data_IF_688137099818
#
_entry.id   IF_688137099818
#
_cell.length_a   1.000
_cell.length_b   1.000
_cell.length_c   1.000
_cell.angle_alpha   90.00
_cell.angle_beta   90.00
_cell.angle_gamma   90.00
#
_symmetry.space_group_name_H-M   'P 1'
#
loop_
_entity.id
_entity.type
_entity.pdbx_description
1 polymer ?
#
# COMPACT_ATOMS: atom_id res chain seq x y z
N UNK A 1 -28.62 -15.01 -22.74
CA UNK A 1 -27.57 -13.95 -23.38
C UNK A 1 -27.18 -13.47 -22.35
N UNK A 2 -27.53 -12.41 -21.33
CA UNK A 2 -26.93 -11.32 -20.34
C UNK A 2 -25.92 -12.19 -19.64
N UNK A 3 -26.20 -13.30 -19.31
CA UNK A 3 -25.88 -14.18 -18.11
C UNK A 3 -24.43 -14.63 -18.76
N UNK A 4 -24.57 -14.80 -20.19
CA UNK A 4 -23.01 -15.57 -21.13
C UNK A 4 -22.25 -14.12 -21.14
N UNK A 5 -22.97 -13.12 -21.37
CA UNK A 5 -22.23 -11.86 -21.79
C UNK A 5 -21.54 -11.70 -20.38
N UNK A 6 -21.85 -11.26 -19.73
CA UNK A 6 -21.61 -11.37 -18.25
C UNK A 6 -20.18 -12.38 -17.48
N UNK A 7 -20.68 -13.13 -17.94
CA UNK A 7 -19.32 -14.59 -17.83
C UNK A 7 -18.50 -14.22 -18.82
N UNK A 8 -18.09 -13.85 -20.60
CA UNK A 8 -17.45 -13.75 -21.26
C UNK A 8 -16.53 -12.23 -20.64
N UNK A 9 -17.24 -11.68 -20.00
CA UNK A 9 -16.73 -9.87 -19.68
C UNK A 9 -15.83 -9.85 -18.48
N UNK A 10 -16.15 -10.89 -18.28
CA UNK A 10 -15.41 -11.08 -16.48
C UNK A 10 -14.38 -12.02 -17.01
N UNK A 11 -14.19 -13.24 -17.45
CA UNK A 11 -13.28 -13.99 -17.90
C UNK A 11 -11.91 -13.04 -19.05
N UNK A 12 -12.70 -12.70 -19.69
CA UNK A 12 -12.04 -11.75 -20.43
C UNK A 12 -11.40 -10.35 -19.91
N UNK A 13 -11.62 -10.03 -18.86
CA UNK A 13 -11.52 -8.91 -17.83
C UNK A 13 -10.58 -9.57 -16.94
N UNK A 14 -10.45 -10.83 -16.18
CA UNK A 14 -9.00 -11.95 -15.26
C UNK A 14 -7.77 -11.62 -16.60
N UNK A 15 -8.33 -12.11 -17.71
CA UNK A 15 -7.16 -12.66 -18.64
C UNK A 15 -6.29 -11.81 -19.25
N UNK A 16 -6.88 -10.27 -18.95
CA UNK A 16 -6.20 -8.99 -19.45
C UNK A 16 -5.37 -8.32 -18.22
N UNK A 17 -6.24 -8.63 -17.25
CA UNK A 17 -5.65 -8.52 -15.45
C UNK A 17 -4.35 -9.01 -15.54
N UNK A 18 -4.10 -10.43 -15.66
CA UNK A 18 -3.50 -11.05 -15.44
C UNK A 18 -2.15 -11.17 -16.64
N UNK A 19 -2.39 -10.88 -17.70
CA UNK A 19 -0.97 -10.75 -18.46
C UNK A 19 -0.28 -9.56 -18.18
N UNK A 20 -1.59 -8.42 -17.32
CA UNK A 20 -0.29 -7.03 -17.10
C UNK A 20 0.24 -7.47 -15.61
N UNK A 21 -0.26 -8.20 -14.97
CA UNK A 21 0.32 -8.48 -13.43
C UNK A 21 1.72 -9.54 -13.79
N UNK A 22 1.67 -10.83 -15.06
CA UNK A 22 2.74 -11.50 -15.31
C UNK A 22 4.11 -10.30 -16.28
N UNK A 23 3.61 -9.30 -16.75
CA UNK A 23 4.54 -8.63 -17.49
C UNK A 23 4.94 -7.15 -16.61
N UNK A 24 4.17 -6.61 -15.16
CA UNK A 24 4.99 -6.01 -14.27
C UNK A 24 5.55 -6.65 -13.41
N UNK A 25 7.25 -5.87 -13.58
CA UNK A 25 7.97 -6.07 -12.42
C UNK A 25 7.72 -6.37 -11.59
N UNK A 26 8.47 -7.19 -10.29
CA UNK A 26 8.47 -7.29 -8.62
C UNK A 26 8.38 -6.04 -8.26
N UNK A 27 7.73 -5.93 -7.13
CA UNK A 27 8.43 -4.90 -6.17
C UNK A 27 8.62 -5.29 -5.21
N UNK A 28 10.06 -5.03 -4.63
CA UNK A 28 11.43 -4.98 -3.38
C UNK A 28 10.67 -4.22 -2.46
N UNK A 29 10.65 -4.33 -1.11
CA UNK A 29 10.24 -3.89 0.10
C UNK A 29 11.60 -3.84 1.07
N UNK A 30 12.34 -4.69 0.76
CA UNK A 30 13.96 -4.27 0.73
C UNK A 30 14.87 -3.81 0.35
N UNK A 31 14.79 -2.20 1.01
CA UNK A 31 15.87 -1.43 0.32
C UNK A 31 16.67 -1.25 1.19
N UNK A 32 18.16 -0.96 0.69
CA UNK A 32 18.70 -0.13 1.26
C UNK A 32 18.64 1.03 2.04
N UNK A 33 18.01 1.56 1.65
CA UNK A 33 17.96 3.31 1.79
C UNK A 33 16.46 2.77 2.93
N UNK A 34 16.71 3.87 3.30
CA UNK A 34 16.05 4.65 4.78
C UNK A 34 15.08 5.44 4.93
N UNK A 35 13.95 5.67 5.87
CA UNK A 35 13.60 6.73 5.84
C UNK A 35 13.91 6.78 7.72
N UNK A 36 14.06 8.10 8.11
CA UNK A 36 14.53 7.71 9.49
C UNK A 36 14.22 9.23 10.12
N UNK A 37 14.08 9.20 11.50
CA UNK A 37 13.74 10.07 12.38
C UNK A 37 14.24 10.28 13.82
N UNK A 38 13.90 11.55 14.57
CA UNK A 38 14.66 11.17 15.87
C UNK A 38 13.92 10.85 16.70
N UNK A 39 12.62 10.18 16.83
CA UNK A 39 11.34 9.95 17.55
C UNK A 39 11.16 11.79 17.96
N UNK A 40 9.70 11.10 19.00
CA UNK A 40 9.20 12.42 18.89
C UNK A 40 7.80 12.55 18.32
N UNK A 41 7.13 13.59 18.43
CA UNK A 41 5.54 14.47 17.77
C UNK A 41 5.93 14.85 17.08
N UNK A 42 7.18 15.90 16.84
CA UNK A 42 7.45 16.15 16.20
C UNK A 42 8.58 15.98 15.46
N UNK A 43 8.46 14.93 15.44
CA UNK A 43 9.62 14.29 14.26
C UNK A 43 9.46 14.69 13.19
N UNK A 44 11.38 15.13 12.65
CA UNK A 44 11.17 15.12 11.24
C UNK A 44 11.87 13.77 10.16
N UNK A 45 11.64 13.97 9.80
CA UNK A 45 12.13 12.71 8.95
C UNK A 45 13.01 13.13 7.65
N UNK A 46 14.10 12.15 7.46
CA UNK A 46 15.15 12.25 6.45
C UNK A 46 15.30 10.85 6.10
N UNK A 47 15.52 10.76 4.49
CA UNK A 47 15.98 9.82 3.83
C UNK A 47 17.60 9.25 4.28
N UNK A 48 17.83 7.95 4.01
CA UNK A 48 19.32 7.74 4.14
C UNK A 48 19.54 7.10 2.96
N UNK A 49 20.82 6.69 2.60
CA UNK A 49 21.28 5.18 1.85
C UNK A 49 21.15 4.06 2.49
N UNK A 50 21.70 3.84 3.79
CA UNK A 50 21.51 2.87 4.43
C UNK A 50 21.39 3.07 6.15
N UNK A 51 21.04 2.06 6.74
CA UNK A 51 20.27 2.08 7.76
C UNK A 51 21.31 2.64 9.10
N UNK A 52 22.86 1.92 8.87
CA UNK A 52 24.08 2.86 9.41
C UNK A 52 23.89 4.19 9.54
N UNK A 53 24.15 4.56 8.20
CA UNK A 53 24.18 6.02 8.33
C UNK A 53 23.17 6.64 8.90
N UNK A 54 21.97 6.29 8.68
CA UNK A 54 20.86 6.94 9.88
C UNK A 54 21.17 7.07 11.38
N UNK A 55 21.57 6.10 11.81
CA UNK A 55 22.04 5.80 12.84
C UNK A 55 23.35 6.40 13.42
N UNK A 56 24.33 6.62 12.39
CA UNK A 56 25.64 7.48 12.75
C UNK A 56 24.67 9.04 13.32
N UNK A 57 23.99 9.28 12.79
CA UNK A 57 23.25 10.55 12.87
C UNK A 57 22.09 10.81 14.33
N UNK A 58 22.53 9.47 15.06
CA UNK A 58 21.70 9.48 15.98
C UNK A 58 19.84 9.57 15.71
N UNK A 59 19.61 9.26 14.52
CA UNK A 59 18.31 8.52 14.06
C UNK A 59 17.65 6.86 13.93
N UNK A 60 16.59 6.88 14.05
CA UNK A 60 16.05 5.64 14.25
C UNK A 60 15.29 5.37 12.55
N UNK A 61 15.59 4.39 12.48
CA UNK A 61 14.47 4.02 10.79
C UNK A 61 13.33 3.66 11.40
N UNK A 62 12.47 4.36 10.46
CA UNK A 62 10.95 4.78 10.67
C UNK A 62 10.28 3.77 9.60
N UNK A 63 10.70 3.26 8.39
CA UNK A 63 10.21 2.30 7.47
C UNK A 63 11.33 2.62 6.04
N UNK A 64 11.44 1.56 5.61
CA UNK A 64 12.04 1.11 4.24
C UNK A 64 11.93 1.65 3.42
N UNK A 65 12.98 2.36 2.50
CA UNK A 65 12.60 3.55 1.23
C UNK A 65 12.89 4.68 1.57
N UNK A 66 12.82 5.60 0.63
CA UNK A 66 12.65 6.75 0.66
C UNK A 66 11.71 7.40 1.35
N UNK A 67 11.47 8.58 2.11
CA UNK A 67 10.80 9.43 2.91
C UNK A 67 9.38 10.10 1.83
N UNK A 68 8.24 9.75 2.38
CA UNK A 68 7.49 10.68 1.01
C UNK A 68 6.47 11.35 1.92
N UNK A 69 4.89 11.37 1.33
CA UNK A 69 4.21 12.75 2.07
C UNK A 69 3.54 11.98 3.11
N UNK A 70 3.54 10.39 3.32
CA UNK A 70 3.13 10.01 4.37
C UNK A 70 4.17 9.26 5.84
N UNK A 71 5.31 9.97 5.27
CA UNK A 71 6.30 10.01 6.08
C UNK A 71 6.17 11.42 7.03
N UNK A 72 5.41 10.96 8.11
CA UNK A 72 5.13 11.80 9.73
C UNK A 72 4.70 11.24 10.49
N UNK A 73 4.69 11.75 11.92
CA UNK A 73 4.07 11.08 13.13
C UNK A 73 2.74 10.56 12.81
N UNK A 74 1.56 11.38 12.71
CA UNK A 74 0.21 11.10 12.74
C UNK A 74 0.27 10.23 11.33
N UNK A 75 0.37 10.17 10.49
CA UNK A 75 0.36 8.98 9.25
C UNK A 75 1.22 7.34 9.18
N UNK A 76 2.22 7.90 10.03
CA UNK A 76 2.97 6.56 10.27
C UNK A 76 2.12 5.57 11.58
N UNK A 77 1.47 6.15 12.46
CA UNK A 77 0.72 6.07 13.47
C UNK A 77 -0.80 5.08 12.65
N UNK A 78 -1.26 5.50 12.13
CA UNK A 78 -2.81 5.03 11.36
C UNK A 78 -2.31 3.99 10.61
N UNK A 79 -0.80 3.81 10.05
CA UNK A 79 -0.45 2.66 9.12
C UNK A 79 0.24 1.97 10.10
N UNK A 80 0.42 2.58 11.15
CA UNK A 80 1.21 0.91 11.54
C UNK A 80 -0.08 0.05 12.59
N UNK A 81 -1.04 0.79 12.90
CA UNK A 81 -2.47 0.01 13.45
C UNK A 81 -2.26 -1.49 12.98
N UNK A 82 -2.55 -2.49 13.97
CA UNK A 82 -2.46 -3.59 13.90
C UNK A 82 -3.21 -4.10 12.98
N UNK A 83 -4.47 -3.69 13.30
CA UNK A 83 -5.98 -4.14 12.69
C UNK A 83 -6.14 -3.97 11.24
N UNK A 84 -6.26 -4.56 10.37
CA UNK A 84 -7.02 -4.78 8.89
C UNK A 84 -7.84 -3.72 8.58
N UNK A 85 -7.94 -2.46 9.28
CA UNK A 85 -8.78 -1.54 9.11
C UNK A 85 -8.77 -0.51 7.82
N UNK A 86 -7.43 -0.79 7.56
CA UNK A 86 -6.77 0.14 6.07
C UNK A 86 -6.93 -0.81 5.25
N UNK A 87 -6.67 -2.23 5.15
CA UNK A 87 -7.14 -2.95 3.99
C UNK A 87 -8.96 -2.83 3.88
N UNK A 88 -9.55 -3.26 5.27
CA UNK A 88 -11.00 -2.64 4.98
C UNK A 88 -11.79 -1.30 4.17
N UNK A 89 -11.17 -0.36 4.63
CA UNK A 89 -11.65 1.01 4.52
C UNK A 89 -11.11 1.13 2.81
N UNK A 90 -9.96 0.61 2.45
CA UNK A 90 -9.48 0.99 1.20
C UNK A 90 -10.57 0.20 0.12
N UNK A 91 -10.93 -1.51 0.82
CA UNK A 91 -12.06 -2.26 0.27
C UNK A 91 -13.17 -1.26 0.03
N UNK A 92 -13.43 -0.77 0.73
CA UNK A 92 -14.67 -0.28 1.11
C UNK A 92 -14.73 1.20 0.19
N UNK A 93 -13.87 2.20 0.20
CA UNK A 93 -13.66 3.32 -0.77
C UNK A 93 -12.99 2.72 -1.89
N UNK A 94 -13.00 1.30 -2.56
CA UNK A 94 -12.65 1.02 -3.76
C UNK A 94 -13.88 1.26 -4.36
N UNK A 95 -15.11 1.31 -3.94
CA UNK A 95 -16.54 0.64 -4.54
C UNK A 95 -16.90 2.11 -4.85
N UNK A 96 -16.51 3.46 -4.07
CA UNK A 96 -16.96 4.41 -4.55
C UNK A 96 -15.83 5.44 -5.70
N UNK A 97 -15.17 4.60 -5.92
CA UNK A 97 -14.28 4.86 -7.16
C UNK A 97 -15.64 4.93 -8.31
N UNK A 98 -16.48 4.17 -8.52
CA UNK A 98 -17.01 4.04 -9.58
C UNK A 98 -18.16 5.31 -10.31
N UNK A 99 -18.44 6.17 -8.86
CA UNK A 99 -19.02 7.12 -8.61
C UNK A 99 -18.22 8.21 -8.09
N UNK A 100 -16.57 8.46 -8.79
CA UNK A 100 -16.22 9.04 -8.17
C UNK A 100 -15.26 9.65 -6.73
N UNK A 101 -16.21 9.19 -6.00
CA UNK A 101 -16.15 9.38 -4.36
C UNK A 101 -15.14 8.74 -3.95
N UNK A 102 -13.63 8.46 -4.24
CA UNK A 102 -12.92 7.67 -3.92
C UNK A 102 -12.04 9.14 -2.38
N UNK A 103 -12.10 9.87 -3.04
CA UNK A 103 -10.95 11.08 -1.89
C UNK A 103 -11.80 11.32 -0.81
N UNK A 104 -13.43 11.73 -1.24
CA UNK A 104 -14.69 11.76 0.12
C UNK A 104 -14.40 10.36 0.99
N UNK A 105 -14.37 9.57 0.26
CA UNK A 105 -14.38 8.08 1.09
C UNK A 105 -13.56 7.99 2.07
N UNK A 106 -12.34 7.70 1.79
CA UNK A 106 -11.14 7.90 2.14
C UNK A 106 -10.75 9.28 3.16
N UNK A 107 -11.28 10.27 3.16
CA UNK A 107 -11.38 11.07 4.36
C UNK A 107 -11.79 10.43 5.34
N UNK A 108 -12.99 10.33 4.97
CA UNK A 108 -14.04 10.19 6.45
C UNK A 108 -13.77 8.67 7.02
N UNK A 109 -12.94 8.11 6.58
CA UNK A 109 -12.60 6.32 6.92
C UNK A 109 -10.81 6.26 7.75
N UNK A 110 -10.08 6.79 6.76
CA UNK A 110 -8.58 6.77 7.53
C UNK A 110 -7.78 7.73 7.88
N UNK A 111 -8.33 9.05 8.09
CA UNK A 111 -7.48 10.12 9.24
C UNK A 111 -6.55 10.66 8.44
N UNK A 112 -6.04 10.09 7.50
CA UNK A 112 -4.76 10.80 6.94
C UNK A 112 -4.17 12.07 6.50
N UNK A 113 -3.43 12.68 6.97
CA UNK A 113 -2.98 13.53 6.09
C UNK A 113 -3.50 14.11 4.47
N UNK A 114 -3.75 15.61 3.98
CA UNK A 114 -4.25 15.25 2.78
C UNK A 114 -3.38 15.02 1.70
N UNK A 115 -2.36 15.26 2.04
CA UNK A 115 -1.33 14.90 0.68
C UNK A 115 -1.16 13.09 1.17
N UNK A 116 -0.97 12.84 2.23
CA UNK A 116 -0.63 11.10 2.21
C UNK A 116 -1.70 10.58 1.43
N UNK A 117 -3.06 11.14 2.23
CA UNK A 117 -4.55 10.20 1.61
C UNK A 117 -5.02 10.86 -0.08
N UNK A 118 -4.02 11.52 -0.83
CA UNK A 118 -4.25 11.91 -2.08
C UNK A 118 -2.98 10.49 -2.73
N UNK A 119 -1.91 10.28 -1.93
CA UNK A 119 -1.03 8.80 -2.72
C UNK A 119 -2.23 8.27 -2.52
N UNK A 120 -3.12 7.47 -1.19
CA UNK A 120 -4.03 6.53 -0.91
C UNK A 120 -5.27 6.59 -2.30
N UNK A 121 -5.55 7.46 -2.58
CA UNK A 121 -6.63 7.88 -3.53
C UNK A 121 -6.29 7.39 -5.08
N UNK A 122 -5.30 7.65 -4.91
CA UNK A 122 -4.51 7.66 -6.51
C UNK A 122 -4.61 5.80 -6.82
N UNK A 123 -3.57 5.67 -5.78
CA UNK A 123 -3.84 3.57 -5.43
C UNK A 123 -4.94 2.98 -5.73
N UNK A 124 -6.06 3.91 -4.80
CA UNK A 124 -7.06 3.08 -4.63
C UNK A 124 -7.55 3.10 -6.16
N UNK A 125 -7.64 4.36 -6.88
CA UNK A 125 -8.18 4.42 -8.39
C UNK A 125 -7.20 3.73 -9.23
N UNK A 126 -5.89 3.51 -8.97
CA UNK A 126 -5.68 2.44 -10.20
C UNK A 126 -5.65 1.00 -9.84
N UNK A 127 -5.93 0.30 -8.49
CA UNK A 127 -6.71 -0.86 -8.15
C UNK A 127 -7.56 -1.16 -8.73
N UNK A 128 -9.07 0.50 -9.07
CA UNK A 128 -9.97 -0.21 -9.94
C UNK A 128 -9.81 -0.35 -11.55
N UNK A 129 -9.26 0.75 -11.57
CA UNK A 129 -8.79 0.76 -12.93
C UNK A 129 -7.53 -0.74 -13.30
N UNK A 130 -6.94 -0.94 -12.52
CA UNK A 130 -6.28 -2.51 -13.21
C UNK A 130 -6.97 -3.83 -12.80
N UNK A 131 -7.23 -4.10 -11.80
CA UNK A 131 -7.56 -4.81 -11.02
C UNK A 131 -9.09 -5.28 -10.21
N UNK A 132 -9.97 -4.66 -10.91
CA UNK A 132 -11.61 -4.59 -10.87
C UNK A 132 -11.96 -5.78 -11.05
N UNK A 133 -11.62 -6.86 -12.37
CA UNK A 133 -11.94 -8.07 -12.45
C UNK A 133 -11.59 -8.96 -11.63
N UNK A 134 -10.12 -8.89 -10.81
CA UNK A 134 -9.75 -9.85 -10.03
C UNK A 134 -10.56 -9.81 -8.96
N UNK A 135 -10.56 -8.27 -8.05
CA UNK A 135 -11.31 -7.37 -7.12
C UNK A 135 -12.53 -7.89 -6.90
N UNK A 136 -13.45 -7.99 -7.90
CA UNK A 136 -14.53 -8.18 -8.04
C UNK A 136 -15.05 -9.90 -8.05
N UNK A 137 -14.06 -10.57 -8.16
CA UNK A 137 -14.00 -12.40 -7.99
C UNK A 137 -13.69 -12.22 -6.66
N UNK A 138 -12.52 -11.46 -6.04
CA UNK A 138 -12.20 -12.06 -4.54
C UNK A 138 -13.78 -11.65 -3.24
N UNK A 139 -14.66 -10.81 -3.98
CA UNK A 139 -16.06 -11.05 -3.26
C UNK A 139 -16.76 -12.12 -3.31
N UNK A 140 -16.38 -13.48 -4.03
CA UNK A 140 -16.87 -14.21 -4.06
C UNK A 140 -16.04 -15.76 -3.76
N UNK A 141 -14.55 -15.33 -3.65
CA UNK A 141 -13.73 -16.81 -3.48
C UNK A 141 -12.77 -15.36 -3.17
N UNK A 142 -11.26 -16.14 -2.74
CA UNK A 142 -10.14 -15.72 -2.39
C UNK A 142 -9.95 -14.30 -2.51
N UNK A 143 -9.36 -13.65 -1.68
CA UNK A 143 -9.33 -11.87 -1.41
C UNK A 143 -7.69 -12.02 -2.41
N UNK A 144 -6.59 -13.08 -1.84
CA UNK A 144 -5.24 -13.14 -2.21
C UNK A 144 -5.41 -12.68 -3.87
N UNK A 145 -6.22 -12.96 -4.80
CA UNK A 145 -5.93 -12.38 -6.27
C UNK A 145 -6.25 -10.70 -6.34
N UNK A 146 -6.96 -10.41 -5.89
CA UNK A 146 -6.74 -8.93 -5.54
C UNK A 146 -5.95 -8.04 -5.10
N UNK A 147 -4.98 -8.68 -3.71
CA UNK A 147 -4.26 -7.98 -3.26
C UNK A 147 -2.52 -7.80 -4.03
N UNK A 148 -2.53 -9.49 -4.49
CA UNK A 148 -1.50 -9.23 -5.38
C UNK A 148 -1.70 -8.56 -6.61
N UNK A 149 -3.02 -8.33 -7.19
CA UNK A 149 -2.72 -7.32 -8.36
C UNK A 149 -2.75 -6.02 -8.02
N UNK A 150 -2.90 -5.16 -6.77
CA UNK A 150 -2.36 -4.39 -6.34
C UNK A 150 -1.57 -3.69 -6.10
N UNK A 151 -0.96 -4.71 -5.44
CA UNK A 151 0.70 -4.73 -4.85
C UNK A 151 1.47 -4.90 -6.34
N UNK A 152 1.22 -5.87 -6.88
CA UNK A 152 2.01 -5.68 -8.38
C UNK A 152 2.18 -4.34 -9.60
N UNK A 153 0.34 -3.76 -9.58
CA UNK A 153 0.15 -3.35 -10.54
C UNK A 153 0.01 -1.76 -10.30
N UNK A 154 -0.14 -1.50 -8.67
CA UNK A 154 -0.10 -0.18 -8.18
C UNK A 154 0.63 0.15 -7.01
N UNK A 155 0.66 -0.84 -6.49
CA UNK A 155 1.47 -0.46 -5.32
C UNK A 155 3.10 0.63 -5.40
N UNK A 156 3.59 0.28 -6.89
CA UNK A 156 4.79 1.08 -6.89
C UNK A 156 4.42 2.68 -7.11
N UNK A 157 3.69 3.23 -7.79
CA UNK A 157 2.56 4.50 -7.50
C UNK A 157 2.63 4.89 -5.76
N UNK A 158 1.85 4.60 -5.17
CA UNK A 158 1.54 4.36 -4.08
C UNK A 158 3.01 4.96 -3.03
N UNK A 159 3.95 3.59 -2.88
CA UNK A 159 5.34 3.96 -2.59
C UNK A 159 6.42 5.57 -2.96
N UNK A 160 5.93 5.40 -4.17
CA UNK A 160 6.81 7.00 -4.90
C UNK A 160 6.61 7.75 -3.97
N UNK A 161 4.65 7.97 -4.33
CA UNK A 161 4.01 9.26 -3.36
C UNK A 161 3.79 9.43 -1.61
N UNK A 162 3.95 8.19 -1.11
CA UNK A 162 3.74 7.97 0.18
C UNK A 162 4.99 7.91 0.85
N UNK A 163 5.61 7.25 -0.01
CA UNK A 163 6.91 6.80 0.91
C UNK A 163 7.04 5.07 1.74
N UNK A 164 5.61 5.19 1.64
CA UNK A 164 5.42 3.84 2.84
C UNK A 164 4.49 2.90 2.46
N UNK A 165 4.23 2.24 3.15
CA UNK A 165 2.70 0.93 3.18
C UNK A 165 3.46 0.32 4.68
N UNK A 166 2.24 -0.92 4.78
CA UNK A 166 2.43 -1.66 5.49
C UNK A 166 3.83 -2.56 5.39
N UNK A 167 4.42 -3.13 4.26
CA UNK A 167 4.98 -3.84 4.56
C UNK A 167 6.53 -2.66 4.50
N UNK A 168 6.63 -1.91 4.05
CA UNK A 168 7.56 -1.13 4.48
C UNK A 168 7.75 -0.42 5.74
N UNK A 169 7.00 -0.67 6.70
CA UNK A 169 6.69 -0.60 8.44
C UNK A 169 7.19 -1.66 8.81
N UNK A 170 7.58 -2.72 7.93
CA UNK A 170 7.31 -4.21 8.98
C UNK A 170 6.64 -5.04 9.70
N UNK A 171 5.21 -4.15 8.75
CA UNK A 171 4.19 -5.08 9.43
C UNK A 171 4.01 -6.42 8.26
N UNK A 172 4.14 -7.75 9.39
CA UNK A 172 3.77 -8.81 8.44
C UNK A 172 2.43 -8.94 8.90
N UNK A 173 1.60 -9.20 7.56
CA UNK A 173 0.23 -9.78 7.53
C UNK A 173 0.15 -10.79 7.97
N UNK A 174 -1.50 -11.67 8.19
CA UNK A 174 -1.44 -13.28 8.60
C UNK A 174 -1.49 -14.06 6.70
N UNK A 175 -1.65 -13.30 6.10
CA UNK A 175 -1.35 -13.68 4.39
C UNK A 175 -0.06 -14.16 4.47
N UNK A 176 0.42 -15.39 3.88
CA UNK A 176 1.24 -16.20 3.82
C UNK A 176 2.57 -15.22 2.83
N UNK A 177 2.55 -14.51 3.04
CA UNK A 177 3.79 -13.65 2.61
C UNK A 177 5.38 -14.36 2.55
N UNK A 178 6.38 -14.45 1.89
CA UNK A 178 8.04 -14.38 2.10
C UNK A 178 8.23 -13.45 2.58
N UNK A 179 8.40 -13.86 3.95
CA UNK A 179 8.76 -12.28 5.16
C UNK A 179 9.63 -11.73 4.96
N UNK A 180 10.93 -13.05 4.58
CA UNK A 180 12.30 -12.61 4.48
C UNK A 180 12.86 -11.91 3.31
N UNK A 181 11.51 -11.46 2.39
CA UNK A 181 11.82 -10.83 0.93
C UNK A 181 10.88 -9.86 0.94
N UNK A 182 9.66 -9.57 1.62
CA UNK A 182 8.38 -8.96 1.11
C UNK A 182 8.04 -7.76 2.00
N UNK A 183 8.79 -8.08 3.35
CA UNK A 183 8.48 -7.30 4.48
C UNK A 183 9.77 -6.19 5.02
N UNK A 184 9.55 -5.10 5.51
CA UNK A 184 11.09 -4.40 5.92
C UNK A 184 11.26 -5.14 6.93
N UNK A 185 12.61 -5.40 7.29
CA UNK A 185 12.80 -5.45 8.47
C UNK A 185 14.40 -5.00 9.09
N UNK A 186 14.33 -3.54 8.37
CA UNK A 186 15.30 -2.51 9.38
C UNK A 186 14.72 -1.61 9.78
N UNK A 187 13.24 -1.34 9.99
CA UNK A 187 12.62 -0.64 11.19
C UNK A 187 12.92 -1.11 12.72
N UNK A 188 13.26 -0.36 13.10
CA UNK A 188 13.91 -0.03 14.71
C UNK A 188 12.74 1.22 15.55
N UNK A 189 11.95 1.86 15.05
CA UNK A 189 10.70 2.44 15.48
C UNK A 189 9.45 2.34 15.64
N UNK A 190 9.03 2.05 16.92
CA UNK A 190 7.84 1.46 16.81
C UNK A 190 6.83 3.23 16.79
N UNK A 191 5.62 2.97 16.17
CA UNK A 191 4.63 4.03 16.14
C UNK A 191 3.50 3.74 17.34
N UNK A 192 3.57 3.18 18.29
CA UNK A 192 2.18 2.77 18.98
C UNK A 192 2.84 3.68 20.48
#
# INVERSE_FOLDING_TARGET
VGLLILAITMFSGVAVERKRFNRAAPLHYDTTTVCATQGGVDATFTHYDTPAMAHSQGRFVAHCGQCGTCSTPHDLFLLSNPTNILDVHIGTCSWSALVGGVDRCLRKRMGFSDDCRSCWTKFTQCSVRKCKFSCFKARFASEASCMECRERLCARELLECSGVDRKRLGFIDYVDHDNENEVCLLVDYWWQ
#
